data_IF_200089909109
#
_entry.id   IF_200089909109
#
_cell.length_a   1.000
_cell.length_b   1.000
_cell.length_c   1.000
_cell.angle_alpha   90.00
_cell.angle_beta   90.00
_cell.angle_gamma   90.00
#
_symmetry.space_group_name_H-M   'P 1'
#
loop_
_entity.id
_entity.type
_entity.pdbx_description
1 polymer ?
#
# COMPACT_ATOMS: atom_id res chain seq x y z
N UNK A 1 -25.51 12.24 17.77
CA UNK A 1 -24.32 12.06 17.13
C UNK A 1 -23.86 10.95 16.72
N UNK A 2 -23.19 10.51 15.66
CA UNK A 2 -23.01 9.56 15.11
C UNK A 2 -21.97 8.74 16.21
N UNK A 3 -20.84 9.90 16.68
CA UNK A 3 -20.16 9.64 17.98
C UNK A 3 -20.90 9.42 19.51
N UNK A 4 -22.22 9.49 19.47
CA UNK A 4 -23.33 9.02 20.56
C UNK A 4 -23.33 7.37 20.95
N UNK A 5 -23.08 6.82 19.52
CA UNK A 5 -23.37 5.33 19.67
C UNK A 5 -22.36 4.61 18.98
N UNK A 6 -21.08 4.53 19.52
CA UNK A 6 -19.51 4.08 19.36
C UNK A 6 -20.13 2.85 20.48
N UNK A 7 -19.58 1.66 19.36
CA UNK A 7 -19.49 0.36 19.86
C UNK A 7 -17.99 0.11 19.15
N UNK A 8 -16.93 -0.36 19.96
CA UNK A 8 -15.68 -1.06 19.91
C UNK A 8 -15.55 -2.50 19.73
N UNK A 9 -16.28 -3.31 18.79
CA UNK A 9 -16.30 -4.59 18.25
C UNK A 9 -14.46 -4.94 18.48
N UNK A 10 -14.10 -6.20 19.59
CA UNK A 10 -12.97 -6.67 19.50
C UNK A 10 -12.96 -7.76 18.74
N UNK A 11 -14.24 -8.75 18.20
CA UNK A 11 -14.37 -9.77 17.53
C UNK A 11 -14.40 -9.94 16.05
N UNK A 12 -13.96 -10.57 15.08
CA UNK A 12 -14.06 -10.93 14.14
C UNK A 12 -15.11 -10.14 13.09
N UNK A 13 -15.14 -9.11 12.79
CA UNK A 13 -16.33 -8.51 11.67
C UNK A 13 -16.28 -9.29 10.28
N UNK A 14 -17.47 -9.87 9.85
CA UNK A 14 -17.69 -10.84 8.62
C UNK A 14 -17.62 -9.54 8.02
N UNK A 15 -16.53 -9.27 6.96
CA UNK A 15 -16.50 -8.51 5.75
C UNK A 15 -17.69 -7.95 4.75
N UNK A 16 -19.22 -8.91 4.83
CA UNK A 16 -20.28 -8.54 4.65
C UNK A 16 -21.28 -8.15 5.17
N UNK A 17 -20.93 -7.64 6.58
CA UNK A 17 -21.57 -6.59 7.86
C UNK A 17 -20.90 -5.18 7.73
N UNK A 18 -19.77 -5.03 6.38
CA UNK A 18 -19.16 -3.61 6.41
C UNK A 18 -20.06 -3.23 5.58
N UNK A 19 -20.67 -2.72 5.49
CA UNK A 19 -21.58 -1.23 4.55
C UNK A 19 -21.41 0.11 3.67
N UNK A 20 -20.22 0.57 5.04
CA UNK A 20 -19.03 1.44 4.06
C UNK A 20 -17.73 1.82 5.57
N UNK A 21 -16.95 2.23 4.99
CA UNK A 21 -15.28 3.03 5.93
C UNK A 21 -15.81 4.63 5.68
N UNK A 22 -16.10 5.44 6.84
CA UNK A 22 -16.45 6.83 6.65
C UNK A 22 -15.18 7.18 7.12
N UNK A 23 -14.91 8.75 6.59
CA UNK A 23 -13.96 9.29 7.20
C UNK A 23 -14.78 10.44 7.66
N UNK A 24 -14.55 11.18 8.82
CA UNK A 24 -14.63 12.34 9.40
C UNK A 24 -13.86 13.49 9.00
N UNK A 25 -14.39 14.61 7.95
CA UNK A 25 -13.62 15.49 7.11
C UNK A 25 -13.88 16.67 7.82
N UNK A 26 -15.25 17.06 8.87
CA UNK A 26 -15.38 17.92 9.53
C UNK A 26 -15.34 17.20 10.98
N UNK A 27 -15.62 18.23 12.19
CA UNK A 27 -16.80 17.77 13.21
C UNK A 27 -17.98 17.39 12.63
N UNK A 28 -18.70 15.70 13.14
CA UNK A 28 -19.92 15.35 12.70
C UNK A 28 -20.08 15.07 11.36
N UNK A 29 -18.97 15.61 10.48
CA UNK A 29 -19.59 15.29 9.00
C UNK A 29 -18.08 13.87 8.79
N UNK A 30 -18.97 12.98 8.30
CA UNK A 30 -18.87 11.75 7.47
C UNK A 30 -19.40 11.76 6.30
N UNK A 31 -18.28 11.16 5.51
CA UNK A 31 -18.06 10.95 3.73
C UNK A 31 -17.48 9.63 3.65
N UNK A 32 -17.55 8.96 2.62
CA UNK A 32 -17.09 7.31 2.19
C UNK A 32 -15.79 7.92 1.85
N UNK A 33 -15.05 7.19 2.74
CA UNK A 33 -13.26 7.35 2.27
C UNK A 33 -13.09 6.49 0.98
N UNK A 34 -12.69 7.96 0.39
CA UNK A 34 -11.10 7.19 -0.63
C UNK A 34 -10.38 7.39 -0.98
N UNK A 35 -9.58 6.81 -1.36
CA UNK A 35 -7.67 6.71 -1.19
C UNK A 35 -7.00 7.85 -1.57
N UNK A 36 -7.52 8.11 -3.38
CA UNK A 36 -6.91 8.89 -4.08
C UNK A 36 -7.22 10.69 -3.00
N UNK A 37 -8.41 10.87 -2.83
CA UNK A 37 -9.12 11.99 -1.99
C UNK A 37 -8.61 12.59 -0.43
N UNK A 38 -7.93 11.35 0.12
CA UNK A 38 -8.20 11.34 1.80
C UNK A 38 -7.17 10.79 2.18
N UNK A 39 -6.53 9.37 1.35
CA UNK A 39 -5.37 8.74 2.17
C UNK A 39 -4.19 9.03 1.58
N UNK A 40 -3.61 9.01 0.06
CA UNK A 40 -2.82 9.46 -0.85
C UNK A 40 -1.72 10.53 0.04
N UNK A 41 -2.23 11.39 -0.27
CA UNK A 41 -1.42 12.73 0.25
C UNK A 41 -0.78 12.72 1.71
N UNK A 42 -1.26 11.31 2.38
CA UNK A 42 -1.01 11.57 3.88
C UNK A 42 -0.15 10.78 4.23
N UNK A 43 0.04 9.42 3.16
CA UNK A 43 1.08 8.12 2.97
C UNK A 43 2.50 9.10 2.03
N UNK A 44 2.18 10.30 1.44
CA UNK A 44 3.38 10.63 0.61
C UNK A 44 4.15 11.49 1.76
N UNK A 45 3.15 12.24 2.58
CA UNK A 45 3.91 13.19 3.65
C UNK A 45 5.03 12.23 4.62
N UNK A 46 4.37 11.14 4.56
CA UNK A 46 5.44 9.92 5.60
C UNK A 46 6.53 9.11 4.62
N UNK A 47 6.51 9.85 3.31
CA UNK A 47 7.15 9.36 2.63
C UNK A 47 7.30 7.77 2.09
N UNK A 48 5.52 7.45 1.46
CA UNK A 48 5.21 6.27 1.46
C UNK A 48 4.27 6.85 -0.04
N UNK A 49 4.93 6.41 -1.24
CA UNK A 49 4.70 7.03 -2.19
C UNK A 49 3.99 5.72 -3.15
N UNK A 50 2.73 5.65 -3.22
CA UNK A 50 1.91 4.31 -3.54
C UNK A 50 1.61 4.57 -5.26
N UNK A 51 1.30 3.04 -5.84
CA UNK A 51 1.02 2.76 -6.99
C UNK A 51 -0.33 3.57 -7.63
N UNK A 52 -0.11 3.96 -8.85
CA UNK A 52 -1.68 4.53 -9.02
C UNK A 52 -2.81 3.69 -9.03
N UNK A 53 -3.89 4.45 -9.20
CA UNK A 53 -5.08 3.22 -9.13
C UNK A 53 -5.20 2.69 -10.73
N UNK A 54 -4.47 3.37 -11.68
CA UNK A 54 -4.33 2.36 -13.38
C UNK A 54 -3.38 1.34 -12.66
N UNK A 55 -2.45 1.28 -12.10
CA UNK A 55 -1.05 -0.01 -11.95
C UNK A 55 -1.95 -0.78 -11.16
N UNK A 56 -2.77 -0.31 -9.77
CA UNK A 56 -3.41 -1.34 -9.20
C UNK A 56 -4.59 -1.51 -9.69
N UNK A 57 -5.17 -1.55 -10.58
CA UNK A 57 -6.40 -2.18 -11.32
C UNK A 57 -5.86 -3.12 -12.33
N UNK A 58 -4.46 -2.57 -12.90
CA UNK A 58 -3.74 -3.72 -13.88
C UNK A 58 -3.33 -4.74 -12.75
N UNK A 59 -2.76 -4.92 -11.77
CA UNK A 59 -2.27 -5.54 -10.99
C UNK A 59 -3.48 -6.86 -10.34
N UNK A 60 -4.92 -6.54 -10.29
CA UNK A 60 -6.33 -6.72 -9.90
C UNK A 60 -6.70 -7.51 -11.16
N UNK A 61 -6.62 -7.28 -12.76
CA UNK A 61 -7.43 -7.71 -13.64
C UNK A 61 -7.30 -9.45 -13.89
N UNK A 62 -6.17 -9.82 -12.73
CA UNK A 62 -5.81 -11.48 -12.91
C UNK A 62 -5.92 -12.10 -12.30
N UNK A 63 -6.77 -13.05 -12.20
CA UNK A 63 -7.34 -13.89 -11.08
C UNK A 63 -6.36 -13.96 -9.59
N UNK A 64 -5.95 -12.95 -9.16
CA UNK A 64 -5.48 -13.19 -7.92
C UNK A 64 -6.28 -13.59 -6.59
N UNK A 65 -6.05 -14.43 -6.20
CA UNK A 65 -7.05 -14.46 -4.81
C UNK A 65 -7.38 -14.14 -3.87
N UNK A 66 -6.45 -12.62 -3.77
CA UNK A 66 -6.79 -11.47 -3.07
C UNK A 66 -6.28 -10.44 -3.46
N UNK A 67 -7.06 -9.78 -4.05
CA UNK A 67 -6.86 -8.28 -4.57
C UNK A 67 -6.58 -6.81 -3.56
N UNK A 68 -5.40 -6.33 -4.38
CA UNK A 68 -4.91 -5.21 -3.59
C UNK A 68 -5.85 -4.20 -3.08
N UNK A 69 -5.77 -3.57 -2.24
CA UNK A 69 -6.79 -2.27 -2.15
C UNK A 69 -5.89 -1.21 -1.97
N UNK A 70 -6.38 -0.35 -2.53
CA UNK A 70 -5.69 1.21 -3.26
C UNK A 70 -4.83 1.45 -1.60
N UNK A 71 -3.54 1.87 -1.99
CA UNK A 71 -2.61 2.14 -0.79
C UNK A 71 -1.85 0.95 -0.15
N UNK A 72 -2.33 0.06 -0.42
CA UNK A 72 -1.50 -1.28 -0.31
C UNK A 72 0.01 -1.01 -1.10
N UNK A 73 -0.04 -1.21 -1.93
CA UNK A 73 1.11 -1.41 -2.55
C UNK A 73 1.86 0.32 -3.17
N UNK A 74 3.12 -0.10 -2.33
CA UNK A 74 4.00 1.23 -2.50
C UNK A 74 5.28 1.35 -2.38
N UNK A 75 5.85 2.63 -2.70
CA UNK A 75 7.58 2.32 -2.56
C UNK A 75 8.25 2.88 -1.35
N UNK A 76 9.31 2.73 -0.49
CA UNK A 76 9.28 2.65 0.52
C UNK A 76 11.01 2.92 0.26
N UNK A 77 11.90 3.87 1.54
CA UNK A 77 12.97 4.31 1.44
C UNK A 77 13.38 3.93 3.08
N UNK A 78 13.52 2.80 3.49
CA UNK A 78 14.23 2.63 5.15
C UNK A 78 15.26 3.56 5.67
N UNK A 79 16.15 3.11 4.32
CA UNK A 79 17.44 4.02 4.70
C UNK A 79 17.88 4.45 3.37
N UNK A 80 18.72 5.54 3.13
CA UNK A 80 19.86 5.70 1.61
C UNK A 80 20.39 4.72 1.09
N UNK A 81 20.82 4.09 1.72
CA UNK A 81 22.16 3.09 1.44
C UNK A 81 21.31 1.31 1.36
N UNK A 82 19.76 1.04 1.69
CA UNK A 82 19.00 0.21 0.53
C UNK A 82 18.92 0.29 -0.02
N UNK A 83 18.61 -0.67 -0.77
CA UNK A 83 18.39 -0.95 -1.97
C UNK A 83 17.05 -0.28 -2.26
N UNK A 84 15.92 0.12 -3.44
CA UNK A 84 14.88 0.87 -3.92
C UNK A 84 14.27 -0.39 -3.40
N UNK A 85 12.70 -0.20 -3.09
CA UNK A 85 12.15 -1.03 -2.38
C UNK A 85 11.17 -0.46 -2.51
N UNK A 86 10.20 -2.09 -2.95
CA UNK A 86 8.36 -1.75 -2.99
C UNK A 86 7.49 -2.73 -2.14
N UNK A 87 6.90 -2.17 -1.70
CA UNK A 87 6.10 -3.29 -0.78
C UNK A 87 4.64 -3.72 -1.16
N UNK A 88 4.35 -4.59 -0.93
CA UNK A 88 2.73 -5.70 -1.46
C UNK A 88 2.43 -6.13 0.19
N UNK A 89 1.18 -5.27 0.30
CA UNK A 89 0.42 -5.92 0.99
C UNK A 89 -0.42 -6.47 1.11
N UNK A 90 -0.79 -7.80 1.37
CA UNK A 90 -2.37 -7.90 1.70
C UNK A 90 -2.93 -8.69 2.88
N UNK A 91 -3.97 -8.95 3.72
CA UNK A 91 -4.61 -9.19 4.62
C UNK A 91 -3.24 -10.28 5.50
N UNK A 92 -2.78 -9.76 6.27
CA UNK A 92 -1.64 -10.50 7.10
C UNK A 92 -0.38 -10.94 6.22
N UNK A 93 -0.29 -10.22 4.85
CA UNK A 93 0.59 -10.69 4.21
C UNK A 93 1.43 -9.50 3.56
N UNK A 94 2.89 -9.49 3.85
CA UNK A 94 3.96 -8.65 3.60
C UNK A 94 4.76 -9.14 2.68
N UNK A 95 5.43 -8.52 1.15
CA UNK A 95 5.93 -8.80 0.72
C UNK A 95 6.93 -7.83 -0.13
N UNK A 96 8.57 -7.66 -0.10
CA UNK A 96 8.76 -6.54 -0.32
C UNK A 96 9.60 -7.53 -1.58
N UNK A 97 9.88 -6.47 -2.48
CA UNK A 97 10.60 -6.52 -3.81
C UNK A 97 11.76 -5.32 -3.88
N UNK A 98 12.64 -5.64 -4.44
CA UNK A 98 13.70 -5.07 -5.11
C UNK A 98 12.98 -4.08 -6.18
N UNK A 99 13.01 -2.91 -6.56
CA UNK A 99 12.93 -2.38 -7.79
C UNK A 99 13.61 -2.63 -8.97
N UNK A 100 15.13 -2.82 -8.38
CA UNK A 100 16.18 -2.97 -9.23
C UNK A 100 15.95 -4.30 -9.91
N UNK A 101 15.65 -4.95 -9.66
CA UNK A 101 15.90 -6.65 -10.14
C UNK A 101 14.60 -7.44 -9.78
N UNK A 102 13.50 -7.39 -9.26
CA UNK A 102 12.39 -7.79 -9.10
C UNK A 102 12.71 -9.00 -7.55
N UNK A 103 13.75 -8.50 -7.52
CA UNK A 103 14.44 -10.07 -6.27
C UNK A 103 13.61 -9.76 -4.59
N UNK A 104 12.99 -10.59 -4.41
CA UNK A 104 12.76 -11.13 -2.73
C UNK A 104 13.51 -10.60 -1.78
N UNK A 105 13.45 -9.35 -1.34
CA UNK A 105 14.16 -8.90 0.03
C UNK A 105 13.48 -9.49 0.92
N UNK A 106 12.12 -9.43 1.56
CA UNK A 106 11.99 -9.61 2.89
C UNK A 106 10.24 -9.87 2.42
N UNK A 107 9.94 -11.10 3.25
CA UNK A 107 8.33 -11.57 3.50
C UNK A 107 7.94 -11.47 4.55
N UNK A 108 7.03 -11.04 5.43
CA UNK A 108 5.92 -11.26 6.18
C UNK A 108 4.64 -11.96 6.10
N UNK A 109 4.29 -13.12 7.76
CA UNK A 109 2.64 -13.44 7.53
C UNK A 109 2.99 -14.23 6.85
N UNK A 110 1.46 -13.80 5.49
CA UNK A 110 0.72 -15.07 5.15
C UNK A 110 1.88 -15.24 3.83
N UNK A 111 2.07 -16.40 3.66
CA UNK A 111 3.33 -16.78 2.10
C UNK A 111 2.21 -16.59 0.80
N UNK A 112 3.66 -15.69 0.21
CA UNK A 112 3.14 -15.67 -0.95
C UNK A 112 3.38 -16.79 -1.66
N UNK A 113 3.24 -17.06 -2.64
CA UNK A 113 2.85 -18.51 -3.28
C UNK A 113 4.09 -18.21 -4.99
N UNK A 114 4.68 -19.24 -4.84
CA UNK A 114 6.32 -18.84 -6.08
C UNK A 114 5.78 -18.17 -7.45
N UNK A 115 4.47 -18.64 -8.21
CA UNK A 115 3.80 -17.83 -8.85
C UNK A 115 3.42 -16.50 -8.57
N UNK A 116 3.10 -15.97 -7.98
CA UNK A 116 2.83 -14.42 -7.13
C UNK A 116 3.79 -13.82 -6.84
N UNK A 117 4.48 -14.20 -6.48
CA UNK A 117 6.23 -13.91 -6.36
C UNK A 117 6.84 -13.39 -7.75
N UNK A 118 6.67 -14.11 -8.47
CA UNK A 118 7.41 -14.48 -10.03
C UNK A 118 6.33 -13.63 -10.86
N UNK A 119 5.03 -13.25 -10.87
CA UNK A 119 4.63 -12.24 -11.34
C UNK A 119 4.63 -11.07 -11.12
N UNK A 120 4.71 -10.84 -9.61
CA UNK A 120 4.73 -9.25 -9.20
C UNK A 120 6.39 -8.84 -9.26
N UNK A 121 7.34 -10.27 -9.48
CA UNK A 121 8.58 -9.20 -9.80
C UNK A 121 8.92 -9.26 -11.19
N UNK A 122 7.89 -9.38 -11.81
CA UNK A 122 8.20 -9.37 -13.72
C UNK A 122 7.48 -7.72 -13.86
N UNK A 123 6.12 -7.70 -12.78
CA UNK A 123 5.33 -6.49 -12.81
C UNK A 123 6.39 -5.42 -12.21
N UNK A 124 7.17 -5.50 -11.66
CA UNK A 124 8.17 -4.33 -10.99
C UNK A 124 9.28 -3.84 -11.83
N UNK A 125 9.63 -4.79 -12.56
CA UNK A 125 11.08 -5.04 -13.86
C UNK A 125 9.95 -4.33 -14.86
N UNK A 126 9.02 -4.41 -15.10
CA UNK A 126 8.13 -3.85 -15.76
C UNK A 126 7.88 -2.43 -15.96
N UNK A 127 8.06 -1.90 -14.65
CA UNK A 127 7.75 -0.83 -14.33
C UNK A 127 8.74 -0.10 -13.30
N UNK A 128 10.03 -0.10 -14.05
CA UNK A 128 11.14 0.03 -12.87
C UNK A 128 11.37 1.85 -12.97
N UNK A 129 11.41 2.01 -14.00
CA UNK A 129 11.90 3.78 -14.16
C UNK A 129 10.77 4.22 -13.70
N UNK A 130 8.98 3.81 -13.35
CA UNK A 130 8.11 4.48 -12.59
C UNK A 130 8.40 4.57 -10.92
N UNK A 131 8.73 3.09 -11.06
CA UNK A 131 8.69 3.00 -9.32
C UNK A 131 9.81 3.79 -8.67
N UNK A 132 11.32 3.96 -9.46
CA UNK A 132 12.48 4.83 -9.19
C UNK A 132 12.45 6.13 -9.24
N UNK A 133 11.13 6.57 -9.68
CA UNK A 133 10.98 8.07 -9.57
C UNK A 133 10.14 8.41 -8.30
N UNK A 134 9.36 6.75 -8.32
CA UNK A 134 8.73 7.41 -6.86
C UNK A 134 9.86 6.76 -5.35
N UNK A 135 10.41 6.06 -5.58
CA UNK A 135 11.78 6.04 -4.58
C UNK A 135 12.36 6.89 -3.88
N UNK A 136 13.15 7.98 -5.42
CA UNK A 136 13.46 9.13 -4.97
C UNK A 136 12.66 10.29 -4.91
N UNK A 137 12.07 10.30 -4.43
CA UNK A 137 10.76 11.32 -3.74
C UNK A 137 11.05 10.51 -2.36
N UNK A 138 10.63 9.20 -1.92
CA UNK A 138 11.12 8.90 -0.75
C UNK A 138 12.44 8.91 0.03
N UNK A 139 13.33 8.99 -1.12
CA UNK A 139 14.47 9.06 -0.43
C UNK A 139 14.85 10.69 0.35
N UNK A 140 14.15 11.67 -0.84
CA UNK A 140 14.44 13.12 -0.31
C UNK A 140 13.51 12.87 0.96
N UNK A 141 12.44 12.48 1.31
CA UNK A 141 11.69 12.89 1.98
C UNK A 141 12.39 11.90 3.72
N UNK A 142 13.48 10.78 3.34
CA UNK A 142 13.89 10.51 4.31
C UNK A 142 14.87 11.23 5.07
N UNK A 143 15.51 11.51 3.96
CA UNK A 143 16.70 12.86 4.22
C UNK A 143 15.97 14.30 5.05
N UNK A 144 15.06 14.80 4.77
CA UNK A 144 14.42 15.90 5.16
C UNK A 144 14.10 15.43 6.35
N UNK A 145 13.81 14.47 7.33
CA UNK A 145 13.66 14.08 8.70
C UNK A 145 15.00 13.20 9.40
N UNK A 146 15.84 13.17 8.76
CA UNK A 146 17.21 12.48 9.18
C UNK A 146 18.68 13.17 9.48
N UNK A 147 18.13 14.05 8.44
CA UNK A 147 19.47 15.42 8.28
C UNK A 147 19.48 16.32 9.83
#
# INVERSE_FOLDING_TARGET
MKHDTWYVNTGKLPPDRILSVEYMEKPDVYVPYDFELHGRRQLEKNGLFCITASENNELNTDELNTPYLPGSICVICPHPDAPPAIIFRKPRGILVLSVNNGKKLQEEGSAFSEEEVNKLSTWVMSKTDSLMGMWEKSNANWHRFNN
#
